data_IF_088799749581
#
_entry.id   IF_088799749581
#
_cell.length_a   1.000
_cell.length_b   1.000
_cell.length_c   1.000
_cell.angle_alpha   90.00
_cell.angle_beta   90.00
_cell.angle_gamma   90.00
#
_symmetry.space_group_name_H-M   'P 1'
#
loop_
_entity.id
_entity.type
_entity.pdbx_description
1 polymer ?
#
# COMPACT_ATOMS: atom_id res chain seq x y z
N UNK A 1 -32.76 -35.77 45.93
CA UNK A 1 -33.46 -36.43 45.17
C UNK A 1 -33.33 -36.83 43.27
N UNK A 2 -32.74 -37.53 43.13
CA UNK A 2 -32.77 -38.30 41.90
C UNK A 2 -31.45 -37.65 40.63
N UNK A 3 -30.62 -38.33 40.20
CA UNK A 3 -30.18 -38.68 39.48
C UNK A 3 -30.93 -39.15 38.42
N UNK A 4 -30.76 -38.98 36.94
CA UNK A 4 -30.54 -39.53 35.54
C UNK A 4 -30.23 -38.61 34.26
N UNK A 5 -29.56 -38.73 33.08
CA UNK A 5 -28.65 -39.96 32.94
C UNK A 5 -28.02 -39.66 31.24
N UNK A 6 -26.61 -40.46 31.01
CA UNK A 6 -26.54 -40.31 29.27
C UNK A 6 -27.74 -40.68 28.30
N UNK A 7 -27.94 -40.78 27.29
CA UNK A 7 -27.45 -41.75 26.40
C UNK A 7 -27.22 -41.21 24.45
N UNK A 8 -26.31 -41.70 24.04
CA UNK A 8 -26.16 -42.17 22.51
C UNK A 8 -26.11 -41.69 21.56
N UNK A 9 -25.51 -41.74 20.50
CA UNK A 9 -25.49 -41.70 19.29
C UNK A 9 -25.90 -43.19 18.66
N UNK A 10 -26.54 -43.51 17.64
CA UNK A 10 -25.59 -44.42 16.49
C UNK A 10 -25.84 -43.80 14.53
N UNK A 11 -24.86 -43.92 13.93
CA UNK A 11 -24.26 -44.16 12.57
C UNK A 11 -25.47 -44.07 11.30
N UNK A 12 -24.88 -44.07 9.97
CA UNK A 12 -24.96 -44.80 9.00
C UNK A 12 -26.24 -44.46 8.39
N UNK A 13 -26.13 -43.85 6.77
CA UNK A 13 -27.27 -44.62 5.98
C UNK A 13 -26.19 -44.17 4.79
N UNK A 14 -25.98 -44.99 3.69
CA UNK A 14 -25.32 -44.86 2.66
C UNK A 14 -26.81 -45.32 1.57
N UNK A 15 -26.46 -44.69 0.38
CA UNK A 15 -26.85 -45.13 -0.84
C UNK A 15 -26.80 -43.76 -2.24
N UNK A 16 -26.04 -44.55 -2.77
CA UNK A 16 -26.55 -44.91 -4.22
C UNK A 16 -26.70 -43.75 -5.41
N UNK A 17 -26.38 -43.40 -6.18
CA UNK A 17 -25.73 -44.10 -7.51
C UNK A 17 -26.54 -43.88 -8.67
N UNK A 18 -26.74 -43.16 -9.63
CA UNK A 18 -27.49 -42.90 -11.74
C UNK A 18 -26.05 -42.55 -12.00
N UNK A 19 -25.96 -43.85 -13.22
CA UNK A 19 -24.83 -43.67 -14.18
C UNK A 19 -25.16 -43.09 -15.27
N UNK A 20 -24.35 -42.42 -15.93
CA UNK A 20 -24.47 -42.39 -17.45
C UNK A 20 -22.79 -41.64 -17.59
N UNK A 21 -21.86 -42.30 -18.29
CA UNK A 21 -21.87 -42.76 -19.81
C UNK A 21 -20.68 -42.46 -20.21
N UNK A 22 -19.76 -43.39 -21.23
CA UNK A 22 -18.88 -43.12 -22.17
C UNK A 22 -17.42 -43.03 -21.80
N UNK A 23 -16.63 -44.09 -22.25
CA UNK A 23 -15.22 -43.76 -21.76
C UNK A 23 -14.80 -44.03 -23.70
N UNK A 24 -13.37 -43.01 -23.75
CA UNK A 24 -12.44 -43.61 -24.42
C UNK A 24 -11.14 -43.14 -24.11
N UNK A 25 -10.18 -43.85 -24.35
CA UNK A 25 -8.93 -44.37 -23.76
C UNK A 25 -7.73 -43.56 -25.06
N UNK A 26 -6.94 -42.43 -24.10
CA UNK A 26 -5.62 -41.65 -24.67
C UNK A 26 -4.37 -42.24 -24.12
N UNK A 27 -3.46 -43.06 -24.55
CA UNK A 27 -2.18 -43.42 -23.66
C UNK A 27 -1.23 -42.80 -24.00
N UNK A 28 -0.70 -42.76 -23.13
CA UNK A 28 1.42 -42.52 -22.79
C UNK A 28 1.32 -40.39 -23.18
N UNK A 29 1.95 -40.03 -22.50
CA UNK A 29 2.97 -39.30 -23.03
C UNK A 29 3.38 -37.63 -21.98
N UNK A 30 4.20 -38.11 -20.96
CA UNK A 30 4.68 -36.61 -20.77
C UNK A 30 4.53 -35.96 -19.13
N UNK A 31 5.40 -35.43 -18.52
CA UNK A 31 5.47 -34.94 -17.43
C UNK A 31 5.46 -33.51 -17.09
N UNK A 32 4.97 -33.01 -16.78
CA UNK A 32 4.84 -31.41 -16.14
C UNK A 32 4.13 -30.92 -15.55
N UNK A 33 3.57 -30.48 -14.25
CA UNK A 33 2.55 -29.00 -14.27
C UNK A 33 1.27 -29.23 -13.72
N UNK A 34 0.56 -29.25 -12.84
CA UNK A 34 -0.25 -29.71 -11.88
C UNK A 34 -0.96 -28.35 -12.41
N UNK A 35 -1.94 -28.32 -13.00
CA UNK A 35 -2.80 -27.35 -13.03
C UNK A 35 -3.65 -26.72 -11.20
N UNK A 36 -2.69 -26.07 -10.91
CA UNK A 36 -3.59 -25.28 -9.82
C UNK A 36 -3.91 -23.75 -10.33
N UNK A 37 -5.06 -24.03 -11.00
CA UNK A 37 -5.57 -22.51 -11.44
C UNK A 37 -6.46 -22.96 -10.47
N UNK A 38 -6.15 -21.62 -9.59
CA UNK A 38 -6.87 -21.54 -8.20
C UNK A 38 -7.03 -20.28 -8.63
N UNK A 39 -8.01 -19.87 -8.97
CA UNK A 39 -8.96 -18.78 -9.25
C UNK A 39 -9.52 -18.47 -7.99
N UNK A 40 -8.78 -17.59 -7.14
CA UNK A 40 -8.86 -17.47 -6.27
C UNK A 40 -10.00 -16.27 -6.35
N UNK A 41 -11.21 -16.59 -5.83
CA UNK A 41 -12.09 -15.35 -5.83
C UNK A 41 -11.66 -14.32 -5.04
N UNK A 42 -11.59 -13.53 -5.72
CA UNK A 42 -10.99 -11.85 -5.64
C UNK A 42 -12.05 -11.17 -4.29
N UNK A 43 -12.06 -11.89 -3.08
CA UNK A 43 -12.17 -11.39 -1.83
C UNK A 43 -12.32 -9.30 -2.21
N UNK A 44 -13.56 -8.69 -1.39
CA UNK A 44 -12.67 -7.37 -2.14
C UNK A 44 -11.74 -7.02 -1.09
N UNK A 45 -10.75 -6.37 -1.62
CA UNK A 45 -9.59 -5.49 -0.95
C UNK A 45 -10.29 -5.01 -0.05
N UNK A 46 -10.56 -5.07 0.65
CA UNK A 46 -10.95 -4.08 1.82
C UNK A 46 -10.47 -2.72 2.16
N UNK A 47 -11.17 -1.34 1.28
CA UNK A 47 -10.21 -0.71 0.95
C UNK A 47 -9.59 -0.21 2.24
N UNK A 48 -8.39 0.28 2.62
CA UNK A 48 -7.34 0.79 3.61
C UNK A 48 -7.41 1.67 3.86
N UNK A 49 -7.60 1.93 5.39
CA UNK A 49 -8.18 3.13 5.97
C UNK A 49 -7.35 4.30 5.99
N UNK A 50 -7.01 4.99 5.40
CA UNK A 50 -6.04 6.30 5.46
C UNK A 50 -6.23 7.41 6.20
N UNK A 51 -5.43 7.60 7.29
CA UNK A 51 -5.54 8.64 8.04
C UNK A 51 -4.16 9.66 8.76
N UNK A 52 -5.09 10.66 8.89
CA UNK A 52 -3.03 11.61 9.19
C UNK A 52 -3.44 12.15 10.46
N UNK A 53 -2.74 12.10 11.46
CA UNK A 53 -2.39 12.54 12.46
C UNK A 53 -1.51 13.70 13.17
N UNK A 54 -1.50 14.49 13.80
CA UNK A 54 -0.74 15.40 14.88
C UNK A 54 -0.02 14.40 15.94
N UNK A 55 1.16 14.65 16.31
CA UNK A 55 1.63 13.92 17.07
C UNK A 55 2.79 14.39 17.97
N UNK A 56 2.77 14.47 18.86
CA UNK A 56 4.01 15.43 19.52
C UNK A 56 4.64 14.65 20.66
N UNK A 57 5.80 14.73 21.07
CA UNK A 57 6.65 14.32 22.13
C UNK A 57 6.29 14.55 23.72
N UNK A 58 5.78 15.94 23.48
CA UNK A 58 5.33 16.41 24.74
C UNK A 58 3.97 15.79 25.27
N UNK A 59 3.44 15.38 26.60
CA UNK A 59 2.14 15.22 27.10
C UNK A 59 1.19 16.16 26.72
N UNK A 60 -0.34 16.22 26.36
CA UNK A 60 -0.98 17.76 26.11
C UNK A 60 -2.43 17.09 26.53
N UNK A 61 -2.73 18.13 27.32
CA UNK A 61 -4.44 17.62 27.31
C UNK A 61 -5.31 17.09 25.88
N UNK A 62 -5.99 16.21 26.11
CA UNK A 62 -6.67 15.49 25.32
C UNK A 62 -5.78 14.74 23.94
N UNK A 63 -4.50 14.64 24.21
CA UNK A 63 -3.84 13.64 23.45
C UNK A 63 -3.73 11.95 24.02
N UNK A 64 -3.77 11.41 23.00
CA UNK A 64 -3.73 10.12 22.95
C UNK A 64 -1.99 9.50 23.42
N UNK A 65 -2.02 9.00 24.36
CA UNK A 65 -0.51 8.17 24.45
C UNK A 65 -0.12 7.17 23.87
N UNK A 66 0.52 6.91 22.51
CA UNK A 66 0.82 5.82 22.26
C UNK A 66 2.85 5.12 22.91
N UNK A 67 2.93 4.11 22.61
CA UNK A 67 3.86 3.89 23.33
C UNK A 67 4.70 3.05 22.56
N UNK A 68 5.85 4.07 21.76
CA UNK A 68 6.77 3.23 20.82
C UNK A 68 8.48 2.96 21.09
N UNK A 69 9.23 2.59 20.42
CA UNK A 69 10.38 1.76 20.43
C UNK A 69 11.04 3.05 21.28
N UNK A 70 10.72 4.49 21.08
CA UNK A 70 11.33 6.08 21.04
C UNK A 70 11.03 6.60 21.81
N UNK A 71 10.16 5.52 22.68
CA UNK A 71 9.07 6.56 24.16
C UNK A 71 7.79 6.25 23.94
N UNK A 72 7.16 7.49 24.71
CA UNK A 72 5.90 7.87 24.38
C UNK A 72 5.44 8.72 23.33
N UNK A 73 4.65 8.78 22.43
CA UNK A 73 4.46 9.53 21.66
C UNK A 73 2.64 10.24 21.57
N UNK A 74 2.53 11.48 21.87
CA UNK A 74 1.34 12.06 22.34
C UNK A 74 0.50 12.00 20.62
N UNK A 75 -0.59 11.55 20.40
CA UNK A 75 -1.19 11.74 19.07
C UNK A 75 -2.75 12.42 19.66
N UNK A 76 -3.17 13.27 18.11
CA UNK A 76 -4.20 13.55 18.46
C UNK A 76 -5.16 12.55 18.46
N UNK A 77 -6.30 12.79 18.76
CA UNK A 77 -7.62 11.13 19.05
C UNK A 77 -8.58 11.37 17.31
N UNK A 78 -8.21 12.75 17.10
CA UNK A 78 -9.10 13.08 15.45
C UNK A 78 -7.90 13.03 14.09
N UNK A 79 -8.55 12.15 13.30
CA UNK A 79 -7.50 12.58 11.98
C UNK A 79 -7.83 13.88 11.72
N UNK A 80 -6.80 14.64 11.34
CA UNK A 80 -7.09 16.15 10.40
C UNK A 80 -7.63 15.57 8.63
N UNK A 81 -6.53 14.62 8.50
CA UNK A 81 -6.83 14.51 7.14
C UNK A 81 -6.75 12.93 7.33
N UNK A 82 -7.33 12.54 5.30
CA UNK A 82 -7.80 11.39 4.82
C UNK A 82 -7.80 10.53 3.65
N UNK A 83 -7.94 9.49 3.47
CA UNK A 83 -7.96 9.15 2.42
C UNK A 83 -8.49 10.10 1.18
N UNK A 84 -9.65 10.58 1.52
CA UNK A 84 -10.81 11.15 1.34
C UNK A 84 -10.28 12.78 0.34
N UNK A 85 -9.02 13.38 1.28
CA UNK A 85 -8.07 14.65 0.79
C UNK A 85 -7.24 14.06 0.14
N UNK A 86 -6.57 12.97 -0.60
CA UNK A 86 -5.79 12.58 -1.43
C UNK A 86 -6.23 12.50 -2.66
N UNK A 87 -5.96 13.51 -3.90
CA UNK A 87 -5.50 12.90 -5.15
C UNK A 87 -4.46 11.57 -5.35
N UNK A 88 -3.83 11.94 -5.34
CA UNK A 88 -3.00 10.60 -5.82
C UNK A 88 -1.38 10.08 -4.67
N UNK A 89 -1.36 9.08 -4.96
CA UNK A 89 -0.39 8.02 -3.76
C UNK A 89 0.70 7.34 -4.99
N UNK A 90 2.36 7.81 -5.03
CA UNK A 90 3.21 7.05 -6.10
C UNK A 90 4.45 6.99 -5.02
N UNK A 91 5.19 5.94 -5.66
CA UNK A 91 6.42 5.41 -5.28
C UNK A 91 7.29 6.29 -6.41
N UNK A 92 8.34 6.56 -5.15
CA UNK A 92 9.09 7.97 -6.20
C UNK A 92 10.68 7.68 -5.93
N UNK A 93 11.42 7.15 -6.86
CA UNK A 93 12.86 6.95 -6.52
C UNK A 93 13.87 8.58 -7.06
N UNK A 94 14.97 9.06 -6.43
CA UNK A 94 15.54 10.37 -6.73
C UNK A 94 16.47 9.97 -7.08
N UNK A 95 17.58 10.66 -7.94
CA UNK A 95 18.80 10.69 -8.79
C UNK A 95 19.41 9.66 -8.01
N UNK A 96 19.87 10.54 -6.92
CA UNK A 96 20.44 9.50 -5.66
C UNK A 96 20.64 7.82 -5.33
N UNK A 97 19.35 7.50 -6.31
CA UNK A 97 18.60 6.12 -5.87
C UNK A 97 18.02 5.66 -4.59
N UNK A 98 17.55 7.15 -4.02
CA UNK A 98 16.73 7.17 -2.40
C UNK A 98 15.79 6.84 -2.76
N UNK A 99 14.46 5.93 -2.52
CA UNK A 99 13.08 5.44 -2.21
C UNK A 99 12.24 6.47 -1.61
N UNK A 100 11.32 7.23 -1.72
CA UNK A 100 10.37 8.01 -1.18
C UNK A 100 8.66 7.82 -1.87
N UNK A 101 7.94 7.27 -1.07
CA UNK A 101 6.56 7.73 -0.94
C UNK A 101 6.12 8.79 -1.10
N UNK A 102 5.45 9.66 -2.37
CA UNK A 102 5.11 10.76 -2.81
C UNK A 102 3.37 10.71 -2.73
N UNK A 103 2.99 12.08 -2.11
CA UNK A 103 1.31 11.91 -1.68
C UNK A 103 1.11 13.12 -1.96
N UNK A 104 -0.05 12.86 -3.39
CA UNK A 104 -0.61 14.48 -3.54
C UNK A 104 -2.27 14.66 -2.92
N UNK A 105 -2.62 15.78 -2.63
CA UNK A 105 -3.25 16.20 -2.17
C UNK A 105 -4.44 16.91 -3.05
N UNK A 106 -5.35 16.26 -2.69
CA UNK A 106 -6.77 17.19 -3.59
C UNK A 106 -7.13 18.67 -3.13
N UNK A 107 -7.45 20.02 -3.84
CA UNK A 107 -7.71 21.37 -3.78
C UNK A 107 -8.05 21.72 -2.09
N UNK A 108 -9.55 20.61 -1.21
CA UNK A 108 -9.93 20.95 0.03
C UNK A 108 -8.69 20.07 0.63
N UNK A 109 -7.96 18.86 0.52
CA UNK A 109 -6.73 18.41 1.38
C UNK A 109 -5.69 19.50 1.23
N UNK A 110 -4.94 19.69 0.64
CA UNK A 110 -4.07 20.92 0.46
C UNK A 110 -4.12 22.06 1.04
N UNK A 111 -5.32 23.09 1.10
CA UNK A 111 -6.38 23.70 1.81
C UNK A 111 -5.89 23.70 3.52
N UNK A 112 -6.82 22.06 4.01
CA UNK A 112 -6.77 21.62 5.35
C UNK A 112 -4.87 21.45 5.53
N UNK A 113 -3.92 20.68 4.68
CA UNK A 113 -2.80 20.05 5.45
C UNK A 113 -1.92 22.04 5.63
N UNK A 114 -2.38 22.66 4.72
CA UNK A 114 -1.82 24.08 4.75
C UNK A 114 -1.96 24.71 6.07
N UNK A 115 -3.33 24.92 6.43
CA UNK A 115 -3.72 25.27 7.61
C UNK A 115 -3.35 24.25 9.17
N UNK A 116 -3.65 23.07 8.77
CA UNK A 116 -3.27 22.18 9.99
C UNK A 116 -1.71 22.60 10.02
N UNK A 117 -0.48 21.82 8.88
CA UNK A 117 0.84 22.49 9.12
C UNK A 117 1.02 23.10 9.78
N UNK A 118 0.42 24.75 9.21
CA UNK A 118 0.60 26.22 9.83
C UNK A 118 0.57 26.16 10.94
N UNK A 119 -0.50 25.43 11.79
CA UNK A 119 -0.51 25.55 13.29
C UNK A 119 0.22 24.96 14.26
N UNK A 120 0.51 23.64 13.24
CA UNK A 120 1.85 22.61 14.17
C UNK A 120 3.08 22.78 13.87
N UNK A 121 3.45 23.86 13.46
CA UNK A 121 5.13 23.48 12.89
C UNK A 121 6.17 23.15 14.53
N UNK A 122 6.74 22.60 14.24
CA UNK A 122 7.78 21.87 15.14
C UNK A 122 7.25 20.50 15.62
N UNK A 123 5.95 20.10 15.39
CA UNK A 123 4.97 18.99 15.67
C UNK A 123 5.42 17.48 14.69
N UNK A 124 4.44 16.39 15.20
CA UNK A 124 5.28 15.39 14.07
C UNK A 124 3.84 14.99 12.61
N UNK A 125 3.59 14.85 11.48
CA UNK A 125 2.73 14.35 10.87
C UNK A 125 2.39 12.77 10.82
N UNK A 126 1.87 12.23 11.86
CA UNK A 126 2.05 10.63 11.89
C UNK A 126 0.98 10.03 10.50
N UNK A 127 1.39 9.53 9.76
CA UNK A 127 0.17 8.59 8.68
C UNK A 127 0.01 7.24 9.36
N UNK A 128 -1.41 7.14 9.43
CA UNK A 128 -1.59 5.61 10.10
C UNK A 128 -2.65 5.16 8.54
N UNK A 129 -2.16 3.49 8.85
CA UNK A 129 -2.75 2.58 7.32
C UNK A 129 -3.28 1.51 8.18
N UNK A 130 -4.76 1.14 8.12
CA UNK A 130 -4.88 -0.29 8.66
C UNK A 130 -4.59 -0.12 9.89
N UNK A 131 -5.00 0.80 10.78
CA UNK A 131 -4.29 1.27 12.06
C UNK A 131 -3.09 0.97 12.34
N UNK A 132 -2.24 0.73 11.51
CA UNK A 132 -0.86 0.42 11.64
C UNK A 132 -0.33 1.88 11.55
N UNK A 133 0.67 2.60 12.43
CA UNK A 133 1.78 3.59 11.81
C UNK A 133 2.96 3.90 10.98
N UNK A 134 2.51 4.06 10.09
CA UNK A 134 3.61 4.14 9.07
C UNK A 134 4.69 4.76 8.82
N UNK A 135 4.11 6.22 9.01
CA UNK A 135 5.55 7.32 8.98
C UNK A 135 5.58 8.07 10.20
N UNK A 136 5.93 9.00 10.72
CA UNK A 136 5.26 10.20 11.06
C UNK A 136 6.76 11.46 11.34
N UNK A 137 6.85 11.92 10.19
CA UNK A 137 7.78 12.74 9.82
C UNK A 137 7.61 14.26 10.37
N UNK A 138 8.45 15.00 10.80
CA UNK A 138 8.29 16.25 11.50
C UNK A 138 7.71 17.63 10.92
N UNK A 139 7.00 18.10 11.27
CA UNK A 139 6.64 19.55 10.52
C UNK A 139 7.40 20.41 10.64
N UNK A 140 8.11 20.70 9.99
CA UNK A 140 9.81 21.79 9.72
C UNK A 140 9.06 23.23 9.15
N UNK A 141 7.86 23.32 8.52
CA UNK A 141 7.65 24.28 7.73
C UNK A 141 5.91 24.01 6.95
N UNK A 142 5.82 25.45 7.30
CA UNK A 142 4.12 24.72 6.36
C UNK A 142 3.96 24.34 5.31
N UNK A 143 3.48 23.33 5.40
CA UNK A 143 2.78 22.48 4.53
C UNK A 143 2.08 22.80 2.74
N UNK A 144 2.58 23.89 2.00
CA UNK A 144 1.48 24.78 1.42
C UNK A 144 1.69 24.41 0.10
N UNK A 145 2.40 23.17 -0.64
CA UNK A 145 2.42 22.56 -1.48
C UNK A 145 1.60 21.43 -2.30
N UNK A 146 0.72 21.52 -1.00
CA UNK A 146 -0.42 20.67 -1.48
C UNK A 146 0.53 18.48 -1.71
N UNK A 147 1.65 18.68 -1.34
CA UNK A 147 2.12 17.96 -1.89
C UNK A 147 3.12 17.18 -0.21
N UNK A 148 3.43 15.59 -0.21
CA UNK A 148 4.36 15.53 0.99
C UNK A 148 4.67 14.19 0.53
N UNK A 149 6.29 13.98 0.75
CA UNK A 149 7.09 12.78 0.08
C UNK A 149 7.71 12.59 1.86
N UNK A 150 7.90 11.41 2.27
CA UNK A 150 8.30 10.66 3.17
C UNK A 150 8.92 9.64 1.86
N UNK A 151 10.96 9.51 2.92
CA UNK A 151 12.08 8.68 2.26
C UNK A 151 11.16 7.11 3.34
N UNK A 152 11.56 5.93 2.02
CA UNK A 152 11.44 4.57 2.53
C UNK A 152 12.73 3.61 2.25
N UNK A 153 13.13 2.90 3.12
CA UNK A 153 13.97 1.90 2.87
C UNK A 153 14.06 1.03 1.76
N UNK A 154 13.17 0.87 1.32
CA UNK A 154 13.25 -0.18 -0.10
C UNK A 154 12.11 0.46 -1.18
N UNK A 155 12.57 -0.07 -2.66
CA UNK A 155 11.28 0.22 -3.43
C UNK A 155 10.35 -0.31 -3.32
N UNK A 156 10.09 -1.54 -2.94
CA UNK A 156 9.37 -2.81 -2.43
C UNK A 156 8.54 -1.96 -1.47
N UNK A 157 8.52 -1.52 -0.30
CA UNK A 157 7.93 -0.97 0.60
C UNK A 157 6.93 0.29 -0.04
N UNK A 158 7.93 1.11 -0.58
CA UNK A 158 7.41 2.72 -1.15
C UNK A 158 6.26 1.74 -1.77
N UNK A 159 5.73 0.95 -2.95
CA UNK A 159 5.16 0.76 -3.80
C UNK A 159 4.13 0.00 -3.14
N UNK A 160 3.98 -0.81 -2.06
CA UNK A 160 3.13 -1.51 -1.41
C UNK A 160 2.96 -0.81 -0.56
N UNK A 161 3.44 0.47 0.02
CA UNK A 161 2.75 1.89 0.89
C UNK A 161 1.61 2.64 0.12
N UNK A 162 2.29 2.65 -0.67
CA UNK A 162 1.40 3.94 -2.19
C UNK A 162 0.26 3.12 -2.82
N UNK A 163 0.41 1.77 -2.97
CA UNK A 163 -0.70 0.85 -3.54
C UNK A 163 -1.98 0.90 -2.05
N UNK A 164 -1.50 0.95 -1.17
CA UNK A 164 -2.62 0.38 0.01
C UNK A 164 -3.07 1.88 0.54
N UNK A 165 -2.22 2.86 -0.23
CA UNK A 165 -2.90 4.49 -0.07
C UNK A 165 -3.75 4.60 -0.79
N UNK A 166 -3.81 4.01 -2.23
CA UNK A 166 -4.90 4.09 -3.03
C UNK A 166 -5.97 3.59 -3.04
N UNK A 167 -5.64 2.00 -2.36
CA UNK A 167 -6.56 1.37 -2.09
C UNK A 167 -6.90 -0.09 -3.09
N UNK A 168 -5.59 -0.10 -3.62
CA UNK A 168 -5.45 -1.18 -4.45
C UNK A 168 -4.87 -2.58 -3.95
N UNK A 169 -5.38 -3.79 -4.24
CA UNK A 169 -4.46 -4.81 -4.03
C UNK A 169 -3.12 -4.75 -4.51
N UNK A 170 -2.41 -5.25 -3.31
CA UNK A 170 -0.62 -5.50 -3.74
C UNK A 170 -0.87 -5.99 -4.97
N UNK A 171 -0.31 -5.40 -6.16
CA UNK A 171 0.06 -5.59 -7.48
C UNK A 171 1.73 -6.57 -7.07
N UNK A 172 1.74 -7.52 -7.53
CA UNK A 172 2.88 -8.31 -7.19
C UNK A 172 4.32 -7.40 -8.28
N UNK A 173 5.39 -6.98 -7.83
CA UNK A 173 6.32 -6.24 -8.21
C UNK A 173 7.08 -6.32 -9.04
N UNK A 174 6.21 -6.66 -10.70
CA UNK A 174 6.68 -6.90 -11.87
C UNK A 174 5.86 -5.91 -12.56
N UNK A 175 4.75 -4.96 -12.66
CA UNK A 175 3.77 -4.16 -13.24
C UNK A 175 3.82 -3.13 -13.43
N UNK A 176 5.38 -2.17 -12.76
CA UNK A 176 4.74 -1.06 -12.70
C UNK A 176 5.50 -0.39 -14.14
N UNK A 177 4.15 -0.40 -14.79
CA UNK A 177 3.64 0.67 -15.91
C UNK A 177 4.83 1.83 -15.74
N UNK A 178 6.27 1.60 -16.57
CA UNK A 178 6.95 3.04 -16.89
C UNK A 178 6.20 4.48 -16.53
N UNK A 179 6.85 5.99 -15.94
CA UNK A 179 6.03 6.52 -15.94
C UNK A 179 6.37 7.48 -17.83
N UNK A 180 4.52 8.01 -17.33
CA UNK A 180 4.88 8.88 -18.84
C UNK A 180 5.63 9.81 -19.14
N UNK A 181 6.70 9.48 -19.89
CA UNK A 181 7.27 10.77 -20.76
C UNK A 181 7.66 11.84 -20.51
N UNK A 182 9.31 11.16 -19.82
CA UNK A 182 10.08 12.72 -20.03
C UNK A 182 10.85 12.39 -21.06
N UNK A 183 10.10 13.22 -22.24
CA UNK A 183 11.18 13.36 -23.70
C UNK A 183 12.16 13.83 -23.62
N UNK A 184 12.72 13.56 -23.84
CA UNK A 184 14.42 14.52 -23.59
C UNK A 184 14.25 14.77 -25.46
N UNK A 185 14.71 15.78 -25.78
CA UNK A 185 14.70 16.38 -26.90
C UNK A 185 15.44 15.90 -27.93
N UNK A 186 15.38 14.79 -28.67
CA UNK A 186 15.88 14.37 -30.41
C UNK A 186 16.79 15.44 -30.11
N UNK A 187 18.21 15.52 -30.82
CA UNK A 187 18.53 14.40 -31.82
C UNK A 187 19.02 14.92 -32.95
N UNK A 188 20.46 15.08 -33.23
CA UNK A 188 21.39 15.42 -34.77
C UNK A 188 22.58 14.83 -34.56
N UNK A 189 22.18 13.61 -35.61
CA UNK A 189 23.01 12.61 -36.23
C UNK A 189 24.01 13.41 -37.16
N UNK A 190 24.94 12.76 -37.84
CA UNK A 190 25.59 12.98 -38.41
C UNK A 190 26.64 13.81 -38.52
N UNK A 191 28.12 13.68 -38.66
CA UNK A 191 28.73 13.51 -39.95
C UNK A 191 30.26 12.36 -40.24
N UNK A 192 30.02 11.08 -40.54
CA UNK A 192 31.13 10.50 -41.10
C UNK A 192 32.17 10.51 -42.41
N UNK A 193 33.21 11.35 -42.61
CA UNK A 193 33.88 11.25 -43.66
C UNK A 193 35.58 11.62 -43.45
N UNK A 194 36.22 10.02 -43.22
CA UNK A 194 37.18 9.62 -43.98
C UNK A 194 38.24 10.89 -44.30
N UNK A 195 39.48 11.00 -44.12
CA UNK A 195 40.66 11.30 -45.22
C UNK A 195 41.29 10.46 -44.41
N UNK A 196 42.56 9.78 -44.91
CA UNK A 196 43.83 9.50 -44.63
C UNK A 196 44.89 10.38 -45.20
N UNK A 197 46.19 10.54 -44.42
CA UNK A 197 47.73 10.70 -45.12
C UNK A 197 47.94 12.00 -44.85
N UNK A 198 49.08 12.15 -44.19
CA UNK A 198 50.31 12.34 -44.49
C UNK A 198 51.41 13.08 -43.44
#
# INVERSE_FOLDING_TARGET
MQLTLRKFAPAVAVMALVLAGCTTPSKTGDKAAKPADTAQAATPAAASVVEFYIAQTQPGAGLAEVKVPDGSLYMERQPVLTRADLSEAAALVDRQGQNFVGLRFNESGARKLNDVSGKNVGKMLVLVIDRELVTAPRIAEPLNRGVLAFSVSSPQAAEAIAAKIRGEAPQPAGAQAPAPGMKAPGGRAAEPSNSPNQ
#
